data_IF_378559150779
#
_entry.id   IF_378559150779
#
_cell.length_a   1.000
_cell.length_b   1.000
_cell.length_c   1.000
_cell.angle_alpha   90.00
_cell.angle_beta   90.00
_cell.angle_gamma   90.00
#
_symmetry.space_group_name_H-M   'P 1'
#
loop_
_entity.id
_entity.type
_entity.pdbx_description
1 polymer ?
#
# COMPACT_ATOMS: atom_id res chain seq x y z
N UNK A 1 -7.99 -4.32 12.69
CA UNK A 1 -8.25 -3.27 13.06
C UNK A 1 -9.08 -2.91 14.78
N UNK A 2 -9.71 -3.85 14.55
CA UNK A 2 -10.38 -3.62 15.78
C UNK A 2 -9.84 -4.43 17.02
N UNK A 3 -8.13 -5.08 16.61
CA UNK A 3 -7.43 -5.29 18.02
C UNK A 3 -6.70 -4.10 18.55
N UNK A 4 -5.94 -3.33 17.38
CA UNK A 4 -6.00 -1.90 17.85
C UNK A 4 -6.19 -1.04 18.42
N UNK A 5 -7.60 -0.83 18.72
CA UNK A 5 -8.57 -0.18 18.91
C UNK A 5 -9.27 -0.59 20.78
N UNK A 6 -8.47 -1.92 20.68
CA UNK A 6 -8.57 -2.48 22.54
C UNK A 6 -7.55 -2.11 23.12
N UNK A 7 -6.49 -1.86 22.55
CA UNK A 7 -5.30 -1.62 23.25
C UNK A 7 -5.02 0.45 23.39
N UNK A 8 -6.95 1.16 22.44
CA UNK A 8 -6.41 2.33 22.86
C UNK A 8 -5.70 3.11 21.61
N UNK A 9 -5.37 2.03 20.20
CA UNK A 9 -4.36 2.36 19.48
C UNK A 9 -4.90 3.04 18.26
N UNK A 10 -4.45 4.28 17.90
CA UNK A 10 -5.29 4.47 16.48
C UNK A 10 -4.37 4.32 15.29
N UNK A 11 -5.15 3.23 14.28
CA UNK A 11 -4.77 2.85 13.54
C UNK A 11 -5.50 3.36 11.79
N UNK A 12 -4.68 3.27 10.97
CA UNK A 12 -4.87 3.85 9.74
C UNK A 12 -4.40 2.90 8.33
N UNK A 13 -5.21 2.18 7.71
CA UNK A 13 -4.31 1.04 6.65
C UNK A 13 -4.29 1.48 5.12
N UNK A 14 -3.63 2.25 5.13
CA UNK A 14 -2.77 3.04 4.06
C UNK A 14 -2.67 1.93 2.49
N UNK A 15 -3.23 1.06 2.65
CA UNK A 15 -3.44 0.08 1.42
C UNK A 15 -4.56 0.41 0.09
N UNK A 16 -4.06 -0.05 -0.90
CA UNK A 16 -4.73 -0.11 -2.58
C UNK A 16 -4.30 -1.63 -2.67
N UNK A 17 -5.19 -2.17 -3.49
CA UNK A 17 -5.01 -3.33 -4.61
C UNK A 17 -4.10 -3.25 -5.63
N UNK A 18 -3.00 -4.17 -5.64
CA UNK A 18 -1.78 -3.54 -6.84
C UNK A 18 -1.26 -2.48 -6.13
N UNK A 19 -0.98 -2.07 -5.02
CA UNK A 19 0.09 -1.02 -4.78
C UNK A 19 1.00 -1.35 -5.23
N UNK A 20 2.25 -0.36 -5.59
CA UNK A 20 3.71 -0.69 -5.58
C UNK A 20 4.58 0.15 -4.55
N UNK A 21 5.85 -0.21 -4.34
CA UNK A 21 6.28 0.65 -3.19
C UNK A 21 6.58 2.30 -3.62
N UNK A 22 6.20 3.10 -4.78
CA UNK A 22 6.14 4.28 -5.12
C UNK A 22 4.82 4.85 -4.71
N UNK A 23 4.07 4.11 -5.12
CA UNK A 23 2.51 4.74 -4.35
C UNK A 23 2.56 4.80 -2.84
N UNK A 24 3.04 3.54 -2.38
CA UNK A 24 3.80 3.51 -0.57
C UNK A 24 3.65 4.49 -0.34
N UNK A 25 5.13 5.51 -1.40
CA UNK A 25 6.02 6.73 -0.20
C UNK A 25 4.94 7.42 -0.69
N UNK A 26 4.37 7.66 -1.45
CA UNK A 26 3.28 8.91 -2.09
C UNK A 26 2.35 9.18 -0.62
N UNK A 27 1.43 7.79 -0.40
CA UNK A 27 0.50 7.86 0.51
C UNK A 27 1.25 8.42 2.29
N UNK A 28 2.48 7.54 2.39
CA UNK A 28 2.79 7.91 3.43
C UNK A 28 3.40 9.31 3.36
N UNK A 29 3.90 9.84 2.59
CA UNK A 29 4.36 11.07 2.15
C UNK A 29 2.77 12.00 2.84
N UNK A 30 1.61 11.76 2.12
CA UNK A 30 0.46 12.60 2.21
C UNK A 30 0.08 12.39 3.69
N UNK A 31 0.39 10.78 4.77
CA UNK A 31 -0.11 10.89 5.37
C UNK A 31 0.57 11.72 6.83
N UNK A 32 2.30 11.92 6.47
CA UNK A 32 3.06 12.63 7.49
C UNK A 32 2.51 14.28 7.07
N UNK A 33 1.89 14.91 5.89
CA UNK A 33 1.77 16.46 5.51
C UNK A 33 0.07 16.44 7.02
N UNK A 34 -0.33 15.47 7.23
CA UNK A 34 -1.63 15.59 7.86
C UNK A 34 -1.89 14.95 9.12
N UNK A 35 -0.93 14.03 9.25
CA UNK A 35 -1.05 13.45 10.62
C UNK A 35 0.34 13.35 11.10
N UNK A 36 0.67 12.77 12.35
CA UNK A 36 2.16 12.46 13.16
C UNK A 36 1.80 10.90 13.41
N UNK A 37 1.93 10.05 12.52
CA UNK A 37 2.40 8.42 12.68
C UNK A 37 3.58 8.37 13.58
N UNK A 38 3.28 7.58 14.83
CA UNK A 38 4.76 6.98 15.77
C UNK A 38 5.14 5.75 15.07
N UNK A 39 4.35 4.91 14.59
CA UNK A 39 4.88 3.93 14.11
C UNK A 39 4.30 3.80 12.62
N UNK A 40 5.12 3.27 11.80
CA UNK A 40 4.82 2.96 10.10
C UNK A 40 5.07 1.66 10.24
N UNK A 41 4.13 0.73 9.99
CA UNK A 41 4.11 -1.32 9.29
C UNK A 41 4.33 -0.99 7.65
N UNK A 42 5.16 -1.55 7.15
CA UNK A 42 5.63 -1.79 6.05
C UNK A 42 5.15 -3.43 5.14
N UNK A 43 4.10 -3.26 4.67
CA UNK A 43 4.11 -5.05 4.66
C UNK A 43 5.17 -5.31 2.95
N UNK A 44 5.95 -6.36 3.33
CA UNK A 44 6.91 -6.59 2.14
C UNK A 44 6.55 -7.13 1.08
N UNK A 45 5.65 -7.26 0.78
CA UNK A 45 4.68 -7.56 -0.75
C UNK A 45 4.82 -6.60 -1.85
N UNK A 46 4.90 -5.26 -0.86
CA UNK A 46 4.98 -4.07 -1.84
C UNK A 46 6.95 -3.95 -2.75
N UNK A 47 7.20 -4.55 -1.67
CA UNK A 47 9.33 -5.00 -2.48
C UNK A 47 9.45 -6.15 -3.42
N UNK A 48 8.41 -6.61 -3.46
CA UNK A 48 8.38 -8.15 -4.01
C UNK A 48 7.65 -7.91 -5.26
N UNK A 49 7.04 -6.92 -5.22
CA UNK A 49 5.87 -6.88 -6.74
C UNK A 49 6.70 -6.46 -8.15
N UNK A 50 6.40 -7.67 -8.97
CA UNK A 50 7.47 -7.41 -10.15
C UNK A 50 6.71 -5.90 -10.73
N UNK A 51 8.12 -4.79 -11.22
CA UNK A 51 7.80 -3.90 -11.93
C UNK A 51 8.11 -4.16 -13.28
N UNK A 52 6.57 -4.46 -13.87
CA UNK A 52 6.41 -4.33 -15.39
C UNK A 52 7.30 -3.70 -15.96
N UNK A 53 7.99 -4.05 -17.43
CA UNK A 53 8.92 -3.37 -18.05
C UNK A 53 9.49 -2.61 -17.72
N UNK A 54 9.45 -1.01 -18.75
CA UNK A 54 10.49 0.11 -18.24
C UNK A 54 9.71 0.93 -17.27
N UNK A 55 9.21 0.45 -16.82
CA UNK A 55 8.00 0.22 -15.63
C UNK A 55 8.84 1.16 -14.03
N UNK A 56 9.42 1.18 -13.98
CA UNK A 56 10.19 2.00 -12.77
C UNK A 56 9.95 3.24 -12.72
N UNK A 57 10.12 4.04 -14.57
CA UNK A 57 10.14 5.38 -14.38
C UNK A 57 8.67 5.36 -14.68
N UNK A 58 7.93 4.93 -15.50
CA UNK A 58 6.84 5.12 -15.74
C UNK A 58 5.37 5.10 -14.18
N UNK A 59 6.32 3.77 -13.65
CA UNK A 59 5.27 4.06 -12.48
C UNK A 59 5.88 4.64 -11.19
N UNK A 60 6.66 5.41 -11.49
CA UNK A 60 7.11 6.96 -10.76
C UNK A 60 6.46 7.97 -10.62
N UNK A 61 6.80 7.94 -12.28
CA UNK A 61 5.54 9.17 -13.39
C UNK A 61 4.12 8.88 -12.89
N UNK A 62 3.40 7.97 -12.92
CA UNK A 62 2.37 7.79 -12.47
C UNK A 62 2.06 7.93 -10.83
N UNK A 63 2.39 7.61 -9.73
CA UNK A 63 2.77 8.07 -8.70
C UNK A 63 2.57 9.35 -8.28
N UNK A 64 3.71 9.65 -8.92
CA UNK A 64 4.01 11.49 -8.88
C UNK A 64 2.80 12.08 -9.38
N UNK A 65 2.45 11.65 -10.54
CA UNK A 65 1.16 12.71 -11.12
C UNK A 65 -0.20 12.29 -10.25
N UNK A 66 -0.30 11.11 -9.20
CA UNK A 66 -1.61 10.86 -9.11
C UNK A 66 -1.16 11.47 -7.34
N UNK A 67 0.05 11.86 -6.21
CA UNK A 67 0.38 12.81 -5.82
C UNK A 67 0.13 13.89 -5.88
N UNK A 68 0.65 14.72 -7.00
CA UNK A 68 0.77 15.87 -7.24
C UNK A 68 -0.41 16.63 -7.92
N UNK A 69 -1.13 15.52 -9.00
CA UNK A 69 -2.83 16.06 -9.09
C UNK A 69 -3.83 15.41 -9.09
N UNK A 70 -4.37 15.09 -7.48
CA UNK A 70 -4.89 14.28 -7.16
C UNK A 70 -6.45 14.40 -7.73
N UNK A 71 -6.52 15.24 -8.74
CA UNK A 71 -7.96 15.16 -9.74
C UNK A 71 -8.04 14.30 -10.64
N UNK A 72 -6.58 13.62 -10.84
CA UNK A 72 -6.83 12.72 -12.00
C UNK A 72 -7.17 11.40 -11.53
N UNK A 73 -6.63 11.37 -10.28
CA UNK A 73 -6.98 9.85 -9.05
C UNK A 73 -8.25 10.00 -9.27
N UNK A 74 -9.40 11.26 -9.00
CA UNK A 74 -10.85 10.87 -8.52
C UNK A 74 -11.57 11.96 -9.39
N UNK A 75 -11.47 11.81 -10.99
CA UNK A 75 -11.99 12.23 -11.73
C UNK A 75 -12.88 11.26 -12.32
N UNK A 76 -13.35 10.42 -11.70
CA UNK A 76 -14.68 9.89 -11.71
C UNK A 76 -15.69 10.26 -11.05
N UNK A 77 -15.14 11.32 -9.51
CA UNK A 77 -16.54 11.53 -8.66
C UNK A 77 -17.24 12.43 -8.93
N UNK A 78 -17.01 13.27 -10.10
CA UNK A 78 -18.00 14.45 -11.00
C UNK A 78 -18.90 13.25 -11.40
N UNK A 79 -18.33 12.30 -12.18
CA UNK A 79 -20.08 10.85 -12.30
C UNK A 79 -20.78 10.56 -11.07
N UNK A 80 -20.17 10.28 -9.63
CA UNK A 80 -20.83 10.21 -8.54
C UNK A 80 -21.98 11.22 -8.18
N UNK A 81 -21.20 12.49 -9.00
CA UNK A 81 -21.82 13.44 -8.62
C UNK A 81 -23.33 14.12 -9.04
N UNK A 82 -23.23 13.29 -10.68
CA UNK A 82 -24.46 13.08 -11.36
C UNK A 82 -25.13 12.11 -11.41
N UNK A 83 -24.78 11.11 -11.09
CA UNK A 83 -25.45 10.14 -11.20
C UNK A 83 -26.32 9.57 -10.08
N UNK A 84 -26.32 9.93 -8.53
CA UNK A 84 -26.66 9.98 -7.32
C UNK A 84 -26.25 8.73 -6.75
N UNK A 85 -25.34 7.78 -7.45
CA UNK A 85 -24.54 6.88 -6.76
C UNK A 85 -23.98 7.15 -5.27
N UNK A 86 -24.68 6.96 -4.32
CA UNK A 86 -24.07 6.90 -3.03
C UNK A 86 -22.64 5.58 -2.68
N UNK A 87 -21.66 6.50 -2.77
CA UNK A 87 -20.28 5.62 -2.31
C UNK A 87 -20.74 4.80 -0.49
N UNK A 88 -20.46 3.59 -0.48
CA UNK A 88 -20.64 3.01 0.79
C UNK A 88 -20.08 3.58 1.61
N UNK A 89 -20.68 4.47 2.41
CA UNK A 89 -19.82 5.54 3.82
C UNK A 89 -19.17 4.25 4.80
N UNK A 90 -18.70 3.15 4.59
CA UNK A 90 -18.01 2.42 5.29
C UNK A 90 -16.65 1.89 4.78
N UNK A 91 -15.75 3.31 4.94
CA UNK A 91 -14.30 3.34 5.27
C UNK A 91 -13.40 3.19 6.22
N UNK A 92 -13.86 2.36 7.00
CA UNK A 92 -13.17 1.82 8.58
C UNK A 92 -11.62 2.79 8.14
N UNK A 93 -11.43 3.90 8.57
CA UNK A 93 -9.84 4.55 8.10
C UNK A 93 -9.01 3.62 7.10
N UNK A 94 -9.67 3.19 6.36
CA UNK A 94 -9.12 2.37 5.22
C UNK A 94 -8.93 0.97 4.96
N UNK A 95 -9.68 0.27 5.40
CA UNK A 95 -9.98 -0.94 6.19
C UNK A 95 -11.52 -1.34 4.95
N UNK A 96 -11.16 -1.72 4.52
CA UNK A 96 -12.30 -2.62 3.72
C UNK A 96 -12.51 -4.19 3.58
N UNK A 97 -14.22 -4.33 4.66
CA UNK A 97 -14.15 -5.75 4.92
C UNK A 97 -14.32 -6.53 3.67
N UNK A 98 -14.18 -7.61 3.46
CA UNK A 98 -14.88 -8.22 2.52
C UNK A 98 -15.00 -9.62 2.97
N UNK A 99 -15.92 -10.20 3.13
CA UNK A 99 -16.61 -11.63 3.01
C UNK A 99 -16.90 -12.19 1.63
N UNK A 100 -15.36 -12.46 0.90
CA UNK A 100 -15.51 -13.32 -0.09
C UNK A 100 -14.44 -14.84 0.45
N UNK A 101 -14.79 -15.51 0.74
CA UNK A 101 -14.16 -16.36 0.20
C UNK A 101 -14.01 -17.69 -0.82
N UNK A 102 -12.78 -17.56 -0.85
CA UNK A 102 -11.98 -18.55 -2.04
C UNK A 102 -12.15 -19.46 -1.39
N UNK A 103 -12.46 -20.87 -1.85
CA UNK A 103 -12.38 -22.20 -1.36
C UNK A 103 -10.74 -22.60 -2.16
N UNK A 104 -10.12 -23.08 -1.42
CA UNK A 104 -8.78 -24.27 -2.21
C UNK A 104 -9.50 -25.21 -3.10
N UNK A 105 -8.72 -24.76 -4.58
CA UNK A 105 -9.17 -25.83 -5.55
C UNK A 105 -7.95 -26.28 -5.62
N UNK A 106 -7.27 -26.69 -5.01
CA UNK A 106 -6.01 -27.46 -5.57
C UNK A 106 -4.72 -27.00 -5.85
N UNK A 107 -3.42 -28.07 -5.56
CA UNK A 107 -2.60 -27.09 -6.15
C UNK A 107 -1.03 -27.20 -5.15
N UNK A 108 -0.06 -26.76 -6.06
CA UNK A 108 1.23 -27.14 -5.53
C UNK A 108 1.53 -25.74 -4.83
N UNK A 109 0.73 -24.80 -4.24
CA UNK A 109 0.94 -23.45 -4.38
C UNK A 109 1.87 -23.13 -2.87
N UNK A 110 2.32 -24.33 -2.00
CA UNK A 110 2.65 -24.44 -0.94
C UNK A 110 4.37 -25.03 -0.80
N UNK A 111 4.87 -25.59 -2.06
CA UNK A 111 5.82 -25.44 -2.69
C UNK A 111 7.23 -24.51 -2.71
N UNK A 112 8.14 -25.32 -1.83
CA UNK A 112 8.69 -24.64 -1.35
C UNK A 112 9.82 -24.38 -2.95
N UNK A 113 10.47 -22.99 -2.93
CA UNK A 113 11.10 -22.59 -3.83
C UNK A 113 12.74 -21.83 -3.47
N UNK A 114 13.85 -22.79 -3.92
CA UNK A 114 14.98 -21.96 -3.75
C UNK A 114 15.23 -20.94 -4.52
N UNK A 115 14.31 -20.60 -5.31
CA UNK A 115 14.25 -19.32 -6.34
C UNK A 115 14.65 -17.64 -5.33
N UNK A 116 15.48 -17.54 -5.59
CA UNK A 116 16.12 -15.66 -4.59
C UNK A 116 15.49 -14.46 -5.29
N UNK A 117 14.86 -13.42 -5.77
CA UNK A 117 14.10 -12.84 -6.13
C UNK A 117 15.32 -11.44 -6.03
N UNK A 118 15.75 -10.89 -6.73
CA UNK A 118 16.53 -9.65 -6.74
C UNK A 118 15.67 -8.51 -6.83
N UNK A 119 16.13 -7.83 -5.68
CA UNK A 119 15.50 -6.01 -5.17
C UNK A 119 15.74 -5.43 -6.49
N UNK A 120 14.56 -4.30 -7.04
CA UNK A 120 15.11 -3.71 -7.88
C UNK A 120 16.04 -2.88 -7.47
N UNK A 121 16.85 -2.00 -8.29
CA UNK A 121 17.22 -0.27 -7.31
C UNK A 121 16.75 0.57 -7.07
N UNK A 122 15.64 0.65 -7.99
CA UNK A 122 14.52 1.23 -8.41
C UNK A 122 13.45 1.31 -6.66
N UNK A 123 13.35 0.00 -5.99
CA UNK A 123 12.75 -0.63 -5.17
C UNK A 123 13.85 -0.52 -3.58
N UNK A 124 14.58 -0.50 -4.02
CA UNK A 124 15.82 0.21 -3.19
C UNK A 124 15.98 1.31 -2.54
N UNK A 125 15.68 2.58 -3.49
CA UNK A 125 15.70 3.66 -3.73
C UNK A 125 14.65 4.39 -2.55
N UNK A 126 13.56 3.61 -3.46
CA UNK A 126 12.03 4.30 -2.53
C UNK A 126 12.26 3.55 -1.38
N UNK A 127 12.39 2.52 -1.20
CA UNK A 127 12.51 1.57 0.79
C UNK A 127 13.62 2.55 1.29
N UNK A 128 14.77 3.06 0.82
CA UNK A 128 15.85 4.39 1.92
C UNK A 128 14.56 5.52 2.00
N UNK A 129 14.21 5.94 0.67
CA UNK A 129 13.21 7.47 0.80
C UNK A 129 11.91 7.38 1.92
N UNK A 130 10.89 6.07 1.84
CA UNK A 130 10.68 5.71 2.88
C UNK A 130 11.58 5.90 4.07
N UNK A 131 12.43 4.72 4.46
CA UNK A 131 13.10 5.24 5.63
C UNK A 131 13.30 6.31 6.42
N UNK A 132 13.98 6.97 5.63
CA UNK A 132 14.26 8.57 5.40
C UNK A 132 13.13 9.32 6.06
N UNK A 133 11.74 9.41 4.94
CA UNK A 133 11.10 9.98 5.43
C UNK A 133 10.57 9.70 7.37
N UNK A 134 10.17 8.47 7.57
CA UNK A 134 10.22 7.60 9.18
C UNK A 134 11.21 8.85 9.95
N UNK A 135 12.19 8.92 9.30
CA UNK A 135 13.70 9.13 10.69
C UNK A 135 12.93 10.77 10.44
N UNK A 136 12.59 11.32 9.56
CA UNK A 136 12.54 12.73 9.09
C UNK A 136 11.60 13.22 10.57
N UNK A 137 10.41 12.38 10.37
CA UNK A 137 9.43 12.59 10.93
C UNK A 137 9.42 12.21 12.49
N UNK A 138 9.99 11.87 13.11
CA UNK A 138 10.60 10.63 14.06
C UNK A 138 9.26 9.95 14.60
N UNK A 139 9.13 9.03 13.45
CA UNK A 139 8.52 7.67 13.12
C UNK A 139 9.49 6.15 13.18
N UNK A 140 8.88 5.41 14.12
CA UNK A 140 9.53 3.76 13.95
C UNK A 140 8.95 3.55 12.58
N UNK A 141 9.87 2.71 11.92
CA UNK A 141 9.78 1.93 11.01
C UNK A 141 9.91 0.05 11.21
N UNK A 142 8.72 -0.73 10.72
CA UNK A 142 8.91 -1.72 11.29
C UNK A 142 8.42 -2.80 9.13
N UNK A 143 9.39 -3.92 9.13
CA UNK A 143 8.45 -4.28 8.04
C UNK A 143 8.41 -5.47 8.17
N UNK A 144 7.00 -5.68 7.71
CA UNK A 144 6.28 -7.15 8.52
C UNK A 144 5.93 -7.54 7.11
N UNK A 145 5.86 -9.75 7.36
CA UNK A 145 5.42 -9.95 6.14
C UNK A 145 4.39 -11.16 6.65
N UNK A 146 3.47 -10.77 5.82
CA UNK A 146 2.41 -11.80 5.87
C UNK A 146 2.36 -13.35 5.27
N UNK A 147 2.12 -14.43 5.86
CA UNK A 147 2.62 -15.66 4.90
C UNK A 147 2.12 -15.66 3.92
N UNK A 148 2.51 -16.02 2.96
CA UNK A 148 2.63 -16.56 1.47
C UNK A 148 2.44 -17.50 1.15
N UNK A 149 1.82 -18.10 0.89
CA UNK A 149 1.96 -19.36 -0.08
C UNK A 149 3.46 -19.14 -1.22
N UNK A 150 4.29 -20.38 -1.26
CA UNK A 150 5.71 -20.16 -1.88
C UNK A 150 5.23 -20.28 -3.41
N UNK A 151 5.02 -19.40 -3.95
CA UNK A 151 4.86 -19.38 -5.70
C UNK A 151 5.85 -19.95 -6.61
#
# INVERSE_FOLDING_TARGET
MQMWNKHGIAAFVGGQSGQNIQESYYMLKTAFENQKPRLVLLETNVIFRPQRGNSGLTMTLAAMGSYYFPIFTHHDIWKSVLTDKQYPEENYKGFQFREVTDPYRGGAYMKETSQKEKISSTVEDYLEKIRMLCVKNQAEMALISTPSPAN
#
